data_IF_968803040061
#
_entry.id   IF_968803040061
#
_cell.length_a   1.000
_cell.length_b   1.000
_cell.length_c   1.000
_cell.angle_alpha   90.00
_cell.angle_beta   90.00
_cell.angle_gamma   90.00
#
_symmetry.space_group_name_H-M   'P 1'
#
loop_
_entity.id
_entity.type
_entity.pdbx_description
1 polymer ?
#
# COMPACT_ATOMS: atom_id res chain seq x y z
N UNK A 1 -8.49 -17.70 16.92
CA UNK A 1 -9.36 -16.39 17.04
C UNK A 1 -9.32 -16.08 15.36
N UNK A 2 -9.89 -15.96 14.56
CA UNK A 2 -10.41 -14.80 12.69
C UNK A 2 -9.33 -13.60 12.98
N UNK A 3 -8.42 -13.67 12.70
CA UNK A 3 -7.75 -12.69 12.61
C UNK A 3 -8.04 -11.85 11.11
N UNK A 4 -9.09 -10.96 11.53
CA UNK A 4 -9.99 -10.19 10.69
C UNK A 4 -9.40 -8.90 10.29
N UNK A 5 -8.54 -9.01 9.02
CA UNK A 5 -7.96 -7.14 8.74
C UNK A 5 -8.82 -6.07 8.81
N UNK A 6 -8.41 -5.39 9.63
CA UNK A 6 -9.72 -4.32 10.00
C UNK A 6 -9.52 -3.36 8.41
N UNK A 7 -10.43 -3.68 8.01
CA UNK A 7 -10.36 -2.34 6.88
C UNK A 7 -11.03 -0.84 7.24
N UNK A 8 -10.39 -0.05 7.20
CA UNK A 8 -10.95 1.61 7.66
C UNK A 8 -11.07 2.37 5.99
N UNK A 9 -11.32 3.71 6.33
CA UNK A 9 -11.46 4.90 4.83
C UNK A 9 -10.07 5.38 4.99
N UNK A 10 -9.04 4.82 3.43
CA UNK A 10 -7.79 5.32 3.65
C UNK A 10 -8.25 7.18 3.92
N UNK A 11 -7.07 7.77 4.25
CA UNK A 11 -6.76 9.38 4.12
C UNK A 11 -6.77 9.90 3.22
N UNK A 12 -6.41 9.53 1.54
CA UNK A 12 -6.13 9.04 0.84
C UNK A 12 -7.13 8.39 -0.62
N UNK A 13 -7.50 9.09 -1.23
CA UNK A 13 -8.55 8.26 -2.22
C UNK A 13 -8.10 8.35 -3.70
N UNK A 14 -7.33 9.18 -3.79
CA UNK A 14 -6.80 9.91 -4.80
C UNK A 14 -5.58 8.78 -5.96
N UNK A 15 -5.21 7.86 -4.73
CA UNK A 15 -3.89 7.09 -5.74
C UNK A 15 -4.30 5.61 -5.06
N UNK A 16 -5.37 5.14 -6.25
CA UNK A 16 -5.84 4.14 -6.31
C UNK A 16 -5.28 2.39 -6.22
N UNK A 17 -3.94 2.44 -6.36
CA UNK A 17 -2.95 1.72 -5.73
C UNK A 17 -2.73 0.90 -4.35
N UNK A 18 -2.47 2.32 -3.62
CA UNK A 18 -2.39 2.04 -2.45
C UNK A 18 -3.72 2.63 -1.33
N UNK A 19 -4.90 2.40 -1.81
CA UNK A 19 -5.82 2.64 -0.81
C UNK A 19 -6.12 1.28 -0.04
N UNK A 20 -5.99 0.12 -0.45
CA UNK A 20 -5.85 -0.89 -0.10
C UNK A 20 -4.83 -1.23 1.37
N UNK A 21 -3.67 -1.09 0.47
CA UNK A 21 -3.10 -1.10 1.80
C UNK A 21 -2.87 -0.06 3.27
N UNK A 22 -3.47 1.12 2.79
CA UNK A 22 -3.44 2.01 3.58
C UNK A 22 -4.51 1.52 4.26
N UNK A 23 -6.15 1.18 3.79
CA UNK A 23 -7.08 1.06 4.88
C UNK A 23 -6.78 0.09 5.96
N UNK A 24 -5.72 -1.11 5.84
CA UNK A 24 -5.78 -2.07 6.36
C UNK A 24 -4.35 -0.86 7.69
N UNK A 25 -3.52 -0.74 7.27
CA UNK A 25 -2.60 -0.23 8.23
C UNK A 25 -2.89 1.01 8.97
N UNK A 26 -4.00 1.63 8.62
CA UNK A 26 -4.26 2.86 9.01
C UNK A 26 -5.42 2.47 10.29
N UNK A 27 -5.68 1.37 10.61
CA UNK A 27 -5.93 0.54 11.97
C UNK A 27 -4.71 0.51 12.87
N UNK A 28 -3.25 0.66 12.47
CA UNK A 28 -2.25 0.40 13.63
C UNK A 28 -1.87 1.94 13.49
N UNK A 29 -2.09 2.31 15.19
CA UNK A 29 -1.14 3.76 15.12
C UNK A 29 0.18 3.55 15.45
N UNK A 30 1.12 2.51 15.32
CA UNK A 30 2.58 2.64 14.90
C UNK A 30 2.53 2.53 13.43
N UNK A 31 1.82 2.52 12.99
CA UNK A 31 1.98 2.88 11.17
C UNK A 31 2.52 4.23 11.01
N UNK A 32 1.57 5.49 11.63
CA UNK A 32 1.15 6.79 11.39
C UNK A 32 2.28 7.48 11.33
N UNK A 33 3.73 7.21 12.13
CA UNK A 33 4.98 7.86 11.59
C UNK A 33 5.47 7.75 10.22
N UNK A 34 5.67 6.21 10.16
CA UNK A 34 5.89 6.20 8.57
C UNK A 34 4.73 6.80 7.83
N UNK A 35 3.42 7.02 7.57
CA UNK A 35 2.86 7.19 6.70
C UNK A 35 2.98 8.69 6.32
N UNK A 36 2.88 9.53 7.37
CA UNK A 36 3.44 10.80 7.79
C UNK A 36 4.87 11.63 7.39
N UNK A 37 5.47 10.67 7.62
CA UNK A 37 6.61 11.52 7.26
C UNK A 37 7.83 10.48 6.03
N UNK A 38 6.99 9.36 5.66
CA UNK A 38 7.70 9.08 4.51
C UNK A 38 6.93 8.46 3.25
N UNK A 39 5.59 7.71 3.82
CA UNK A 39 4.54 7.92 2.21
C UNK A 39 4.02 9.16 1.20
N UNK A 40 4.18 10.57 2.51
CA UNK A 40 3.99 11.74 1.60
C UNK A 40 5.03 12.75 1.75
N UNK A 41 5.87 12.35 0.32
CA UNK A 41 6.61 13.40 0.34
C UNK A 41 6.32 14.33 -0.61
N UNK A 42 7.23 15.82 -0.03
CA UNK A 42 7.10 17.18 -0.36
C UNK A 42 8.54 16.91 -1.43
N UNK A 43 8.39 17.71 -2.47
CA UNK A 43 9.98 18.04 -3.14
C UNK A 43 9.78 19.53 -3.63
N UNK A 44 10.46 20.58 -3.06
CA UNK A 44 10.44 21.77 -3.73
C UNK A 44 11.80 21.54 -4.03
N UNK A 45 11.69 22.19 -5.03
CA UNK A 45 12.60 23.01 -6.33
C UNK A 45 13.64 23.77 -5.10
N UNK A 46 15.36 23.86 -5.31
CA UNK A 46 16.08 24.99 -4.31
C UNK A 46 15.86 26.50 -5.01
N UNK A 47 14.98 26.42 -5.82
CA UNK A 47 15.16 28.00 -6.43
C UNK A 47 13.61 28.36 -6.06
N UNK A 48 12.41 27.52 -5.62
CA UNK A 48 11.45 27.95 -5.34
C UNK A 48 10.92 29.34 -5.17
N UNK A 49 11.63 30.14 -4.09
CA UNK A 49 11.05 31.64 -3.76
C UNK A 49 12.12 32.57 -5.07
N UNK A 50 12.64 32.00 -5.66
CA UNK A 50 13.30 33.26 -6.79
C UNK A 50 12.61 32.86 -8.03
N UNK A 51 12.22 31.53 -9.04
CA UNK A 51 11.98 31.02 -9.72
C UNK A 51 10.13 31.47 -9.87
N UNK A 52 9.52 31.48 -8.59
CA UNK A 52 7.83 31.12 -7.97
C UNK A 52 7.57 29.60 -9.29
N UNK A 53 8.72 28.54 -9.30
CA UNK A 53 8.39 27.35 -9.53
C UNK A 53 7.41 26.53 -8.85
N UNK A 54 6.58 25.05 -9.82
CA UNK A 54 5.58 24.54 -8.79
C UNK A 54 6.39 23.76 -7.42
N UNK A 55 5.48 23.89 -6.53
CA UNK A 55 5.93 23.17 -5.48
C UNK A 55 5.15 21.74 -5.79
N UNK A 56 6.33 20.18 -5.80
CA UNK A 56 5.53 19.05 -6.08
C UNK A 56 5.00 18.20 -4.77
N UNK A 57 3.52 17.71 -4.39
CA UNK A 57 3.54 16.93 -3.86
C UNK A 57 3.72 15.70 -4.73
N UNK A 58 4.40 14.44 -4.20
CA UNK A 58 4.32 13.26 -4.69
C UNK A 58 4.24 11.79 -3.71
N UNK A 59 3.36 11.14 -3.71
CA UNK A 59 3.88 9.70 -3.22
C UNK A 59 4.89 8.84 -3.13
N UNK A 60 5.73 8.22 -1.96
CA UNK A 60 6.51 7.42 -1.91
C UNK A 60 5.69 6.14 -2.34
N UNK A 61 6.26 5.67 -3.73
CA UNK A 61 5.84 4.82 -4.20
C UNK A 61 6.97 3.71 -4.20
N UNK A 62 7.61 3.68 -3.57
CA UNK A 62 9.00 2.78 -3.80
C UNK A 62 9.44 2.51 -5.04
N UNK A 63 10.50 0.90 -4.97
CA UNK A 63 11.41 0.75 -6.14
C UNK A 63 10.04 0.42 -7.27
N UNK A 64 10.50 0.15 -8.31
CA UNK A 64 9.73 -0.61 -9.66
C UNK A 64 8.41 -1.33 -9.20
N UNK A 65 8.08 -2.11 -8.46
CA UNK A 65 7.38 -2.74 -8.14
C UNK A 65 6.57 -1.70 -6.91
N UNK A 66 5.44 -1.43 -6.92
CA UNK A 66 4.46 -0.24 -6.22
C UNK A 66 3.90 -1.49 -5.17
N UNK A 67 3.51 -2.91 -5.69
CA UNK A 67 2.49 -3.69 -4.88
C UNK A 67 2.92 -4.15 -3.91
N UNK A 68 4.48 -3.81 -3.24
CA UNK A 68 5.38 -4.83 -2.56
C UNK A 68 6.10 -3.62 -1.48
N UNK A 69 5.31 -2.40 -1.80
CA UNK A 69 6.31 -1.04 -0.90
C UNK A 69 6.13 -0.61 0.28
N UNK A 70 5.18 -1.41 1.10
CA UNK A 70 4.21 -1.12 2.05
C UNK A 70 5.17 -2.01 3.61
N UNK A 71 5.89 -1.32 4.01
CA UNK A 71 6.94 -2.22 5.26
C UNK A 71 6.09 -2.86 6.14
N UNK A 72 4.97 -2.15 6.07
CA UNK A 72 4.13 -2.91 7.79
C UNK A 72 3.37 -3.98 6.96
N UNK A 73 3.22 -4.84 5.65
CA UNK A 73 2.16 -5.72 4.99
C UNK A 73 2.96 -6.24 4.08
N UNK A 74 3.26 -7.93 4.49
CA UNK A 74 3.98 -8.79 3.46
C UNK A 74 2.91 -9.00 2.28
N UNK A 75 3.75 -8.86 1.51
CA UNK A 75 3.04 -8.94 0.20
C UNK A 75 3.53 -9.82 -1.01
N UNK A 76 2.83 -10.68 -1.64
CA UNK A 76 3.58 -11.62 -2.92
C UNK A 76 3.22 -11.87 -3.57
N UNK A 77 3.42 -11.83 -4.54
CA UNK A 77 2.73 -11.89 -6.60
C UNK A 77 3.01 -13.17 -6.67
N UNK A 78 1.77 -13.98 -7.17
CA UNK A 78 1.12 -14.70 -7.35
C UNK A 78 0.71 -15.27 -8.54
N UNK A 79 1.55 -16.39 -9.67
CA UNK A 79 1.21 -16.19 -10.60
C UNK A 79 -0.22 -16.83 -11.16
N UNK A 80 -0.72 -15.64 -12.45
CA UNK A 80 -1.99 -16.04 -12.75
C UNK A 80 -2.31 -17.21 -13.30
N UNK A 81 -1.08 -17.97 -13.93
CA UNK A 81 -1.18 -19.26 -14.13
C UNK A 81 -1.56 -20.42 -13.36
N UNK A 82 -0.84 -19.95 -12.14
CA UNK A 82 -0.82 -20.54 -11.35
C UNK A 82 -2.47 -20.71 -10.58
N UNK A 83 -2.64 -19.52 -10.65
CA UNK A 83 -4.36 -18.94 -10.18
C UNK A 83 -5.33 -19.99 -11.08
N UNK A 84 -5.01 -19.41 -12.18
CA UNK A 84 -6.19 -20.84 -13.02
C UNK A 84 -5.84 -22.16 -13.08
N UNK A 85 -4.91 -22.88 -12.60
CA UNK A 85 -4.58 -24.19 -12.50
C UNK A 85 -4.94 -24.59 -11.17
N UNK A 86 -5.25 -23.71 -10.36
CA UNK A 86 -6.38 -24.42 -8.78
C UNK A 86 -7.56 -24.35 -9.27
N UNK A 87 -8.15 -24.94 -9.89
CA UNK A 87 -9.36 -25.37 -10.11
C UNK A 87 -10.46 -25.25 -9.19
N UNK A 88 -10.15 -24.30 -8.12
CA UNK A 88 -10.70 -24.11 -6.59
C UNK A 88 -11.47 -22.78 -6.56
N UNK A 89 -12.43 -22.57 -6.08
CA UNK A 89 -12.62 -21.06 -5.75
C UNK A 89 -11.57 -20.39 -4.97
N UNK A 90 -11.35 -18.90 -5.31
CA UNK A 90 -10.44 -18.30 -4.69
C UNK A 90 -10.48 -18.13 -3.30
N UNK A 91 -11.90 -17.98 -2.79
CA UNK A 91 -11.99 -18.35 -1.54
C UNK A 91 -11.90 -19.37 -0.45
N UNK A 92 -12.37 -20.63 -0.94
CA UNK A 92 -10.98 -21.35 -0.87
C UNK A 92 -9.74 -21.63 -0.76
N UNK A 93 -9.09 -21.40 -1.92
CA UNK A 93 -7.61 -21.37 -1.86
C UNK A 93 -7.28 -20.42 -0.11
N UNK A 94 -7.44 -18.83 -0.09
CA UNK A 94 -7.82 -18.33 0.91
C UNK A 94 -7.35 -18.83 2.51
N UNK A 95 -8.48 -19.91 2.72
CA UNK A 95 -8.60 -20.42 3.77
C UNK A 95 -7.59 -21.20 3.92
N UNK A 96 -7.27 -21.82 3.03
CA UNK A 96 -6.02 -22.89 3.04
C UNK A 96 -4.78 -22.29 3.35
N UNK A 97 -4.84 -21.28 2.54
CA UNK A 97 -3.25 -20.33 2.65
C UNK A 97 -2.30 -19.31 3.86
N UNK A 98 -3.23 -19.10 4.83
CA UNK A 98 -3.28 -18.77 6.30
C UNK A 98 -3.65 -19.60 7.22
N UNK A 99 -3.06 -20.71 7.17
CA UNK A 99 -2.57 -22.04 8.15
C UNK A 99 -1.38 -22.32 8.12
N UNK A 100 -0.60 -21.32 7.84
CA UNK A 100 0.92 -21.26 7.62
C UNK A 100 1.62 -20.45 8.14
#
# INVERSE_FOLDING_TARGET
MKNILPVYNPPLLGFLRWPYTLSITMGYNETLPWFYTNFIQVKVNKNFHEKKSEFNFNFYRGERNEFTNNPFISTTSIDVDFLNGLNHDILSFLKYSVVV
#
